data_IF_305651006973
#
_entry.id   IF_305651006973
#
_cell.length_a   1.000
_cell.length_b   1.000
_cell.length_c   1.000
_cell.angle_alpha   90.00
_cell.angle_beta   90.00
_cell.angle_gamma   90.00
#
_symmetry.space_group_name_H-M   'P 1'
#
loop_
_entity.id
_entity.type
_entity.pdbx_description
1 polymer ?
#
# COMPACT_ATOMS: atom_id res chain seq x y z
N UNK A 1 3.26 21.12 -27.06
CA UNK A 1 2.40 21.66 -26.03
C UNK A 1 3.98 21.92 -25.02
N UNK A 2 3.38 22.68 -23.89
CA UNK A 2 4.59 22.93 -23.45
C UNK A 2 4.12 23.70 -21.67
N UNK A 3 4.65 22.59 -20.79
CA UNK A 3 3.60 23.01 -19.41
C UNK A 3 4.70 23.56 -18.75
N UNK A 4 4.13 25.21 -18.08
CA UNK A 4 4.62 25.72 -16.87
C UNK A 4 5.39 25.43 -16.35
N UNK A 5 4.98 24.60 -15.52
CA UNK A 5 6.05 23.58 -14.67
C UNK A 5 7.17 22.77 -14.90
N UNK A 6 7.68 23.03 -16.31
CA UNK A 6 8.62 22.34 -17.20
C UNK A 6 9.00 21.03 -16.74
N UNK A 7 8.36 20.04 -15.51
CA UNK A 7 8.24 18.49 -15.60
C UNK A 7 8.11 17.96 -16.69
N UNK A 8 7.26 18.37 -17.91
CA UNK A 8 6.93 17.45 -18.42
C UNK A 8 8.39 17.27 -19.67
N UNK A 9 8.87 18.42 -19.62
CA UNK A 9 10.09 18.74 -21.03
C UNK A 9 11.24 18.12 -20.20
N UNK A 10 11.26 17.78 -19.11
CA UNK A 10 12.28 17.68 -18.27
C UNK A 10 12.36 15.80 -18.35
N UNK A 11 11.20 15.25 -17.84
CA UNK A 11 10.80 13.72 -18.21
C UNK A 11 10.51 13.27 -18.87
N UNK A 12 9.91 13.58 -20.09
CA UNK A 12 8.93 13.48 -21.72
C UNK A 12 7.86 12.52 -20.74
N UNK A 13 7.83 12.78 -19.65
CA UNK A 13 6.35 12.47 -19.24
C UNK A 13 5.18 13.25 -19.12
N UNK A 14 3.75 13.40 -19.46
CA UNK A 14 2.85 14.54 -18.90
C UNK A 14 3.05 14.73 -17.60
N UNK A 15 3.13 15.95 -16.65
CA UNK A 15 2.98 15.98 -15.50
C UNK A 15 1.17 16.02 -15.60
N UNK A 16 0.59 16.33 -14.19
CA UNK A 16 -0.68 16.91 -13.72
C UNK A 16 -1.21 17.64 -14.70
N UNK A 17 -0.66 18.90 -14.66
CA UNK A 17 -0.95 19.82 -15.72
C UNK A 17 -1.41 19.52 -16.92
N UNK A 18 -0.22 19.06 -17.55
CA UNK A 18 -0.39 18.21 -19.29
C UNK A 18 -1.48 17.90 -19.34
N UNK A 19 -1.92 16.61 -17.99
CA UNK A 19 -2.90 15.45 -18.43
C UNK A 19 -4.08 16.20 -18.29
N UNK A 20 -4.19 17.43 -17.28
CA UNK A 20 -5.67 17.91 -17.33
C UNK A 20 -6.04 18.58 -18.47
N UNK A 21 -4.88 19.60 -19.44
CA UNK A 21 -5.01 19.85 -20.69
C UNK A 21 -5.13 18.53 -21.59
N UNK A 22 -4.59 17.60 -21.62
CA UNK A 22 -5.21 16.31 -22.68
C UNK A 22 -6.62 16.11 -22.54
N UNK A 23 -6.98 16.03 -21.32
CA UNK A 23 -8.29 15.64 -20.81
C UNK A 23 -9.71 16.89 -21.62
N UNK A 24 -8.95 18.07 -21.31
CA UNK A 24 -10.16 18.99 -21.83
C UNK A 24 -9.87 19.12 -23.16
N UNK A 25 -8.87 18.70 -24.17
CA UNK A 25 -8.66 18.50 -25.46
C UNK A 25 -8.90 17.08 -26.10
N UNK A 26 -9.70 16.37 -25.27
CA UNK A 26 -10.18 14.65 -25.59
C UNK A 26 -9.25 14.21 -26.28
N UNK A 27 -8.05 14.11 -26.34
CA UNK A 27 -6.52 13.66 -26.64
C UNK A 27 -6.28 12.54 -25.68
N UNK A 28 -5.94 11.27 -26.07
CA UNK A 28 -5.47 10.15 -25.50
C UNK A 28 -3.85 11.10 -24.36
N UNK A 29 -3.95 10.34 -23.24
CA UNK A 29 -2.47 10.53 -22.39
C UNK A 29 -1.22 10.10 -23.18
N UNK A 30 -1.17 8.88 -23.52
CA UNK A 30 -0.41 7.87 -23.93
C UNK A 30 0.19 8.19 -25.02
N UNK A 31 -0.59 8.83 -26.15
CA UNK A 31 0.22 8.73 -27.47
C UNK A 31 1.29 10.41 -26.98
N UNK A 32 0.79 11.38 -26.01
CA UNK A 32 2.10 12.13 -25.71
C UNK A 32 3.24 11.93 -24.54
N UNK A 33 3.02 10.58 -24.37
CA UNK A 33 4.64 10.26 -23.89
C UNK A 33 5.61 10.26 -24.75
N UNK A 34 6.90 10.67 -24.24
CA UNK A 34 7.82 10.25 -25.23
C UNK A 34 8.32 8.68 -25.63
N UNK A 35 8.35 8.71 -26.76
CA UNK A 35 9.13 7.27 -27.43
C UNK A 35 10.05 5.83 -26.56
N UNK A 36 11.06 6.81 -25.91
CA UNK A 36 11.38 6.16 -24.85
C UNK A 36 10.93 5.02 -23.53
N UNK A 37 9.61 5.65 -23.24
CA UNK A 37 8.94 5.03 -22.21
C UNK A 37 7.71 3.93 -23.45
N UNK A 38 8.28 3.97 -24.37
CA UNK A 38 6.80 3.23 -24.86
C UNK A 38 7.33 1.29 -25.17
N UNK A 39 6.60 0.63 -24.84
CA UNK A 39 6.65 -0.83 -25.23
C UNK A 39 7.57 -1.45 -26.25
N UNK A 40 6.82 -0.61 -27.44
CA UNK A 40 7.95 -1.28 -28.92
C UNK A 40 8.95 -0.60 -29.04
N UNK A 41 9.73 0.45 -28.02
CA UNK A 41 11.52 1.05 -27.97
C UNK A 41 11.59 -0.17 -27.22
N UNK A 42 11.20 -0.20 -25.98
CA UNK A 42 11.86 -1.12 -24.92
C UNK A 42 11.71 -2.78 -25.44
N UNK A 43 11.33 -3.50 -26.42
CA UNK A 43 11.50 -4.19 -26.84
C UNK A 43 12.14 -3.85 -28.03
N UNK A 44 12.19 -3.11 -29.03
CA UNK A 44 13.78 -3.20 -29.70
C UNK A 44 14.86 -2.59 -29.14
N UNK A 45 14.74 -2.06 -27.87
CA UNK A 45 16.31 -2.07 -27.10
C UNK A 45 16.59 -3.28 -26.99
N UNK A 46 16.01 -4.20 -26.34
CA UNK A 46 16.21 -5.26 -25.92
C UNK A 46 15.87 -6.30 -26.64
N UNK A 47 15.88 -6.51 -28.18
CA UNK A 47 15.81 -7.83 -28.67
C UNK A 47 16.83 -8.19 -28.97
N UNK A 48 18.25 -8.12 -28.95
CA UNK A 48 19.55 -8.44 -28.73
C UNK A 48 19.86 -9.19 -27.56
N UNK A 49 20.25 -10.49 -27.77
CA UNK A 49 20.46 -11.22 -26.79
C UNK A 49 22.03 -10.59 -25.71
N UNK A 50 21.30 -9.97 -24.17
CA UNK A 50 22.77 -9.28 -23.72
C UNK A 50 23.18 -10.68 -23.18
N UNK A 51 24.84 -10.54 -23.50
CA UNK A 51 25.88 -11.87 -22.69
C UNK A 51 26.18 -11.36 -21.85
N UNK A 52 25.93 -11.88 -20.84
CA UNK A 52 26.78 -12.07 -19.46
C UNK A 52 28.23 -11.70 -19.67
N UNK A 53 28.35 -10.22 -19.07
CA UNK A 53 29.83 -10.06 -19.18
C UNK A 53 30.25 -10.57 -17.64
N UNK A 54 31.37 -11.35 -18.41
CA UNK A 54 32.19 -12.03 -16.83
C UNK A 54 32.70 -10.99 -16.31
N UNK A 55 32.75 -10.14 -15.28
CA UNK A 55 33.27 -8.99 -14.84
C UNK A 55 34.50 -9.31 -14.14
N UNK A 56 34.92 -10.47 -13.43
CA UNK A 56 35.75 -11.06 -13.25
C UNK A 56 36.85 -10.96 -13.95
N UNK A 57 36.83 -11.43 -15.22
CA UNK A 57 37.85 -11.52 -16.16
C UNK A 57 37.97 -10.17 -17.11
N UNK A 58 37.27 -9.19 -17.02
CA UNK A 58 37.53 -7.63 -17.68
C UNK A 58 37.93 -6.60 -16.97
N UNK A 59 37.49 -6.48 -15.59
CA UNK A 59 38.19 -5.44 -14.81
C UNK A 59 39.49 -6.23 -14.07
N UNK A 60 40.16 -7.85 -14.18
CA UNK A 60 41.31 -7.75 -14.02
C UNK A 60 41.84 -7.44 -12.25
N UNK A 61 40.87 -7.19 -11.64
CA UNK A 61 40.66 -7.14 -10.23
C UNK A 61 39.85 -8.49 -9.36
N UNK A 62 40.46 -8.57 -8.31
CA UNK A 62 39.33 -9.04 -7.50
C UNK A 62 38.67 -8.24 -6.49
N UNK A 63 37.28 -8.00 -6.32
CA UNK A 63 36.46 -7.25 -5.88
C UNK A 63 37.13 -7.19 -4.36
N UNK A 64 37.28 -6.45 -3.85
CA UNK A 64 37.36 -5.64 -2.22
C UNK A 64 35.69 -5.61 -1.55
N UNK A 65 35.58 -6.44 -1.09
CA UNK A 65 34.44 -5.78 -0.02
C UNK A 65 34.91 -4.70 0.02
N UNK A 66 33.72 -3.60 -0.14
CA UNK A 66 33.89 -2.39 0.63
C UNK A 66 33.74 -2.48 1.65
N UNK A 67 34.56 -1.33 2.65
CA UNK A 67 35.44 -1.20 4.14
C UNK A 67 33.97 -1.20 4.84
N UNK A 68 33.95 -2.14 5.61
CA UNK A 68 33.17 -2.09 6.86
C UNK A 68 32.99 -0.93 7.54
N UNK A 69 31.50 0.15 7.04
CA UNK A 69 31.36 1.19 7.95
C UNK A 69 30.83 0.93 8.87
N UNK A 70 31.28 1.12 10.35
CA UNK A 70 30.17 1.25 11.60
C UNK A 70 29.47 2.62 11.69
N UNK A 71 28.16 2.32 10.14
CA UNK A 71 26.74 3.90 10.91
C UNK A 71 26.95 3.99 12.31
N UNK A 72 26.54 5.53 12.72
CA UNK A 72 25.95 6.11 13.84
C UNK A 72 24.68 5.38 14.42
N UNK A 73 24.44 4.55 15.33
CA UNK A 73 23.34 3.82 15.54
C UNK A 73 22.61 4.53 15.81
N UNK A 74 21.10 4.48 16.24
CA UNK A 74 19.41 5.26 16.47
C UNK A 74 20.57 5.68 17.03
N UNK A 75 19.99 7.56 17.44
CA UNK A 75 20.27 8.15 18.33
C UNK A 75 19.31 8.18 19.93
N UNK A 76 19.71 8.38 21.22
CA UNK A 76 18.98 7.20 21.93
C UNK A 76 17.63 8.61 22.30
N UNK A 77 16.39 7.73 22.12
CA UNK A 77 15.41 8.61 22.74
C UNK A 77 15.61 10.09 23.77
N UNK A 78 16.58 9.44 25.13
CA UNK A 78 16.53 10.36 26.19
C UNK A 78 18.01 10.89 26.02
N UNK A 79 18.27 11.87 26.29
CA UNK A 79 20.05 12.76 26.86
C UNK A 79 19.91 12.44 27.71
N UNK A 80 21.64 12.02 27.64
CA UNK A 80 22.56 11.69 28.87
C UNK A 80 22.33 13.08 30.13
N UNK A 81 21.76 12.72 31.22
CA UNK A 81 21.64 13.55 32.53
C UNK A 81 23.18 13.59 32.91
N UNK A 82 23.37 15.13 33.32
CA UNK A 82 24.04 15.38 34.51
C UNK A 82 24.42 14.88 35.36
N UNK A 83 25.53 14.15 36.33
CA UNK A 83 25.46 13.89 37.72
C UNK A 83 24.94 14.82 38.62
N UNK A 84 24.51 16.13 38.33
CA UNK A 84 23.98 16.73 39.49
C UNK A 84 22.45 17.10 38.87
N UNK A 85 21.85 16.26 37.96
CA UNK A 85 20.69 16.67 37.43
C UNK A 85 19.61 15.99 38.78
N UNK A 86 18.68 16.50 39.06
CA UNK A 86 17.76 15.51 39.79
C UNK A 86 17.01 14.86 38.42
N UNK A 87 17.22 13.64 38.87
CA UNK A 87 16.19 12.55 38.72
C UNK A 87 14.52 12.49 38.97
N UNK A 88 13.17 12.98 38.34
CA UNK A 88 12.30 12.62 38.65
C UNK A 88 11.96 10.65 38.75
N UNK A 89 11.95 10.72 39.44
CA UNK A 89 11.94 9.01 39.81
C UNK A 89 10.13 8.63 39.60
N UNK A 90 9.58 8.56 38.64
CA UNK A 90 8.40 8.40 38.01
C UNK A 90 7.35 8.46 38.79
N UNK A 91 6.22 9.21 38.61
CA UNK A 91 4.92 8.78 38.34
C UNK A 91 4.11 10.11 37.40
N UNK A 92 4.30 10.01 36.20
CA UNK A 92 3.47 10.54 35.46
C UNK A 92 1.79 10.24 36.37
N UNK A 93 1.71 10.64 37.52
CA UNK A 93 0.08 10.88 37.48
C UNK A 93 -0.66 11.16 35.92
N UNK A 94 -0.93 10.40 35.62
CA UNK A 94 -2.05 10.15 34.87
C UNK A 94 -3.22 11.33 35.47
N UNK A 95 -3.34 12.61 35.35
CA UNK A 95 -4.46 13.40 35.19
C UNK A 95 -5.62 12.75 34.24
N UNK A 96 -6.27 11.94 35.09
CA UNK A 96 -7.37 11.11 34.41
C UNK A 96 -7.97 11.95 34.39
N UNK A 97 -8.26 12.96 33.66
CA UNK A 97 -9.04 13.91 33.07
C UNK A 97 -10.03 13.21 32.44
N UNK A 98 -11.26 13.05 32.72
CA UNK A 98 -12.11 11.90 32.45
C UNK A 98 -12.55 12.87 31.33
N UNK A 99 -12.09 12.39 30.09
CA UNK A 99 -12.72 13.15 28.93
C UNK A 99 -14.43 12.40 28.40
N UNK A 100 -15.02 12.82 28.68
CA UNK A 100 -16.62 12.00 28.39
C UNK A 100 -16.96 12.35 26.79
N UNK A 101 -16.44 10.82 26.51
CA UNK A 101 -16.67 10.51 24.96
C UNK A 101 -18.09 10.33 24.76
N UNK A 102 -18.85 11.19 23.99
CA UNK A 102 -19.82 11.15 23.81
C UNK A 102 -20.29 10.56 22.11
N UNK A 103 -20.57 9.65 21.84
CA UNK A 103 -20.53 8.87 20.65
C UNK A 103 -21.91 9.27 19.72
N UNK A 104 -21.13 9.50 18.18
CA UNK A 104 -22.06 10.29 17.06
C UNK A 104 -23.47 9.50 16.97
N UNK A 105 -23.39 8.31 17.16
CA UNK A 105 -24.64 7.33 16.74
C UNK A 105 -25.94 7.73 17.54
N UNK A 106 -25.66 7.60 18.63
CA UNK A 106 -26.71 7.81 20.15
C UNK A 106 -26.66 9.11 21.06
N UNK A 107 -25.16 9.84 20.96
CA UNK A 107 -24.66 10.93 21.59
C UNK A 107 -25.00 11.01 23.19
N UNK A 108 -25.42 9.84 23.80
CA UNK A 108 -25.34 9.45 24.92
C UNK A 108 -24.01 9.09 25.79
N UNK A 109 -23.93 9.17 26.94
CA UNK A 109 -22.59 9.05 27.89
C UNK A 109 -22.42 7.88 28.66
N UNK A 110 -22.54 7.08 28.18
CA UNK A 110 -22.13 5.72 29.49
C UNK A 110 -22.22 4.22 28.80
N UNK A 111 -22.12 4.02 27.40
CA UNK A 111 -21.71 3.13 27.00
C UNK A 111 -20.65 2.43 25.65
N UNK A 112 -20.17 1.28 25.59
CA UNK A 112 -19.15 1.47 24.30
C UNK A 112 -20.04 1.42 23.01
N UNK A 113 -19.53 1.99 21.74
CA UNK A 113 -20.33 1.79 20.55
C UNK A 113 -20.46 0.23 20.24
N UNK A 114 -19.69 -1.01 20.22
CA UNK A 114 -19.77 -2.21 20.36
C UNK A 114 -21.43 -2.78 21.30
N UNK A 115 -21.51 -1.91 22.05
CA UNK A 115 -22.73 -2.39 23.01
C UNK A 115 -23.67 -1.24 22.88
N UNK A 116 -23.89 -0.52 22.01
CA UNK A 116 -24.64 0.88 21.92
C UNK A 116 -26.48 -0.57 21.87
N UNK A 117 -27.07 0.23 23.05
CA UNK A 117 -28.55 -0.22 23.21
C UNK A 117 -29.41 -0.09 22.26
N UNK A 118 -29.12 0.87 21.25
CA UNK A 118 -29.76 1.22 19.89
C UNK A 118 -29.48 0.93 18.99
N UNK A 119 -28.11 0.39 18.35
CA UNK A 119 -27.71 -0.69 17.84
C UNK A 119 -28.34 -2.01 18.00
N UNK A 120 -28.40 -2.42 19.34
CA UNK A 120 -29.01 -4.04 19.52
C UNK A 120 -30.46 -3.65 19.00
N UNK A 121 -31.20 -2.34 19.56
CA UNK A 121 -32.53 -2.53 19.05
C UNK A 121 -32.75 -2.71 17.32
N UNK A 122 -31.82 -1.60 17.02
CA UNK A 122 -32.20 -1.99 15.16
C UNK A 122 -32.19 -3.33 15.08
N UNK A 123 -31.37 -3.94 15.06
CA UNK A 123 -30.50 -5.08 15.05
C UNK A 123 -31.78 -6.50 15.09
N UNK A 124 -32.26 -6.13 16.24
CA UNK A 124 -33.11 -6.59 16.52
C UNK A 124 -34.48 -6.48 15.71
N UNK A 125 -34.72 -5.69 15.18
CA UNK A 125 -35.75 -5.28 14.54
C UNK A 125 -35.43 -5.69 13.17
N UNK A 126 -34.33 -5.39 12.25
CA UNK A 126 -34.16 -6.00 10.97
C UNK A 126 -34.44 -7.61 11.13
N UNK A 127 -33.87 -8.71 11.64
CA UNK A 127 -33.98 -10.08 12.19
C UNK A 127 -35.34 -10.38 11.85
N UNK A 128 -36.39 -9.38 12.45
CA UNK A 128 -37.47 -9.46 12.52
C UNK A 128 -38.47 -9.43 11.45
N UNK A 129 -37.25 -8.92 9.97
CA UNK A 129 -38.44 -8.78 8.94
C UNK A 129 -38.50 -10.20 7.96
N UNK A 130 -37.45 -10.62 8.12
CA UNK A 130 -36.96 -11.56 7.15
C UNK A 130 -37.21 -12.70 7.81
N UNK A 131 -38.16 -13.27 8.18
CA UNK A 131 -38.34 -14.83 8.75
C UNK A 131 -39.80 -14.72 8.05
N UNK A 132 -40.32 -14.39 7.05
CA UNK A 132 -41.55 -15.05 6.24
C UNK A 132 -41.14 -15.15 4.85
N UNK A 133 -40.73 -16.19 4.55
CA UNK A 133 -40.36 -17.26 2.93
C UNK A 133 -39.36 -18.09 3.24
N UNK A 134 -39.80 -19.13 3.87
CA UNK A 134 -38.83 -20.77 3.72
C UNK A 134 -39.74 -21.28 2.76
N UNK A 135 -39.19 -22.16 2.11
CA UNK A 135 -39.51 -23.34 1.06
C UNK A 135 -39.25 -22.79 0.11
N UNK A 136 -38.39 -23.27 -0.74
CA UNK A 136 -37.74 -25.23 -1.01
C UNK A 136 -36.66 -25.16 -2.05
N UNK A 137 -35.86 -25.86 -1.32
CA UNK A 137 -35.11 -26.93 -2.81
C UNK A 137 -34.09 -27.86 -2.22
N UNK A 138 -33.68 -29.12 -2.66
CA UNK A 138 -33.19 -30.11 -2.11
C UNK A 138 -31.76 -30.45 -2.84
N UNK A 139 -30.74 -30.82 -2.27
CA UNK A 139 -29.81 -32.01 -2.77
C UNK A 139 -29.58 -32.16 -4.15
N UNK A 140 -28.71 -32.54 -4.79
CA UNK A 140 -27.83 -33.23 -5.79
C UNK A 140 -26.91 -32.59 -6.72
N UNK A 141 -25.64 -32.93 -7.36
CA UNK A 141 -25.03 -34.47 -7.21
C UNK A 141 -24.24 -33.86 -7.42
N UNK A 142 -22.66 -34.90 -7.19
CA UNK A 142 -21.32 -34.56 -8.17
C UNK A 142 -21.05 -35.46 -8.99
N UNK A 143 -20.22 -34.75 -10.34
CA UNK A 143 -19.83 -35.37 -11.13
C UNK A 143 -17.81 -36.32 -11.04
N UNK A 144 -17.73 -37.32 -11.84
CA UNK A 144 -16.56 -37.72 -11.24
C UNK A 144 -15.63 -37.41 -12.93
N UNK A 145 -14.16 -37.32 -12.08
CA UNK A 145 -12.98 -36.65 -13.49
C UNK A 145 -12.47 -38.08 -13.68
N UNK A 146 -12.35 -38.37 -14.95
CA UNK A 146 -11.64 -39.29 -15.11
C UNK A 146 -10.10 -38.41 -15.97
N UNK A 147 -9.40 -39.13 -15.40
CA UNK A 147 -7.59 -39.10 -16.14
C UNK A 147 -7.41 -39.73 -17.12
N UNK A 148 -6.61 -39.28 -18.44
CA UNK A 148 -5.15 -40.35 -18.67
C UNK A 148 -4.09 -40.07 -18.89
N UNK A 149 -3.10 -41.17 -18.74
CA UNK A 149 -2.28 -40.81 -18.66
C UNK A 149 -1.29 -41.09 -19.73
N UNK A 150 -0.14 -39.93 -19.78
CA UNK A 150 0.19 -40.86 -21.45
C UNK A 150 1.64 -41.47 -20.87
N UNK A 151 2.22 -42.43 -21.90
CA UNK A 151 3.72 -42.42 -21.53
C UNK A 151 5.12 -41.81 -21.98
N UNK A 152 5.71 -42.23 -21.24
CA UNK A 152 7.26 -41.58 -21.46
C UNK A 152 7.88 -42.42 -22.42
N UNK A 153 8.85 -41.56 -23.53
CA UNK A 153 9.89 -41.52 -24.11
C UNK A 153 10.68 -40.50 -23.95
#
# INVERSE_FOLDING_TARGET
MRCSCGSWQLSGIPCSHAILCLYHLKKSRSDYVNDCYKKSTFLATYSHVLNPIDWYTTIGMPLQPPPYIKLAGRPKKLRKKDKNEIVKKGKTERLKKWVIFHYGWCRKTCHNIRRCPTKVQERAKAKRGETSSVADYVEGAADPVVGDADPVQ
#
